data_IF_931612350264
#
_entry.id   IF_931612350264
#
_cell.length_a   1.000
_cell.length_b   1.000
_cell.length_c   1.000
_cell.angle_alpha   90.00
_cell.angle_beta   90.00
_cell.angle_gamma   90.00
#
_symmetry.space_group_name_H-M   'P 1'
#
loop_
_entity.id
_entity.type
_entity.pdbx_description
1 polymer ?
#
# COMPACT_ATOMS: atom_id res chain seq x y z
N UNK A 1 12.61 9.69 5.01
CA UNK A 1 13.57 8.18 4.45
C UNK A 1 12.83 6.62 4.77
N UNK A 2 12.20 6.17 3.55
CA UNK A 2 11.61 5.37 2.97
C UNK A 2 12.81 3.81 3.55
N UNK A 3 12.61 3.09 4.30
CA UNK A 3 13.60 2.07 4.19
C UNK A 3 13.16 0.60 3.20
N UNK A 4 14.16 0.53 2.46
CA UNK A 4 13.76 -0.47 1.84
C UNK A 4 13.91 -2.04 2.31
N UNK A 5 12.91 -2.40 2.61
CA UNK A 5 12.50 -3.88 3.52
C UNK A 5 12.67 -4.86 2.79
N UNK A 6 12.01 -4.94 1.29
CA UNK A 6 12.54 -5.97 0.19
C UNK A 6 12.81 -5.35 -0.70
N UNK A 7 13.39 -6.48 -1.47
CA UNK A 7 13.72 -6.60 -3.14
C UNK A 7 12.74 -7.63 -3.96
N UNK A 8 12.54 -7.19 -5.25
CA UNK A 8 11.85 -8.43 -5.81
C UNK A 8 12.51 -9.16 -6.75
N UNK A 9 13.03 -10.05 -6.36
CA UNK A 9 14.23 -10.97 -7.26
C UNK A 9 13.40 -12.43 -7.74
N UNK A 10 12.97 -12.53 -9.53
CA UNK A 10 12.61 -13.29 -10.10
C UNK A 10 10.66 -13.33 -9.66
N UNK A 11 10.13 -12.32 -9.55
CA UNK A 11 8.87 -12.07 -9.41
C UNK A 11 8.43 -12.23 -7.75
N UNK A 12 9.16 -12.41 -7.20
CA UNK A 12 9.25 -13.00 -5.52
C UNK A 12 9.86 -11.75 -4.72
N UNK A 13 8.76 -11.32 -3.50
CA UNK A 13 9.96 -10.69 -2.40
C UNK A 13 10.68 -11.35 -1.74
N UNK A 14 11.95 -10.82 -1.46
CA UNK A 14 13.29 -11.29 -1.18
C UNK A 14 13.61 -9.98 0.13
N UNK A 15 14.03 -10.72 1.59
CA UNK A 15 14.31 -9.47 2.68
C UNK A 15 15.66 -8.77 1.88
N UNK A 16 15.84 -7.42 2.48
CA UNK A 16 17.36 -6.96 2.42
C UNK A 16 17.90 -6.91 3.14
N UNK A 17 19.35 -6.74 3.36
CA UNK A 17 20.16 -6.37 5.09
C UNK A 17 18.98 -6.17 6.18
N UNK A 18 17.93 -5.04 5.80
CA UNK A 18 17.57 -3.85 6.75
C UNK A 18 16.36 -4.82 7.20
N UNK A 19 15.46 -6.19 7.03
CA UNK A 19 15.23 -7.07 7.35
C UNK A 19 15.38 -7.26 8.47
N UNK A 20 17.15 -7.87 8.84
CA UNK A 20 17.84 -8.37 10.10
C UNK A 20 17.95 -7.42 10.77
N UNK A 21 18.17 -6.08 11.16
CA UNK A 21 18.50 -5.44 11.81
C UNK A 21 17.04 -4.94 12.47
N UNK A 22 15.70 -4.97 12.12
CA UNK A 22 14.50 -4.50 12.93
C UNK A 22 14.10 -5.92 13.51
N UNK A 23 14.15 -5.58 14.76
CA UNK A 23 13.64 -6.50 16.12
C UNK A 23 12.27 -7.85 15.83
N UNK A 24 11.30 -6.93 15.31
CA UNK A 24 10.25 -7.27 14.33
C UNK A 24 10.36 -8.70 13.67
N UNK A 25 10.87 -8.05 13.00
CA UNK A 25 11.09 -9.13 11.52
C UNK A 25 12.50 -10.48 12.30
N UNK A 26 13.27 -9.89 12.61
CA UNK A 26 14.04 -10.80 13.52
C UNK A 26 13.39 -11.92 14.40
N UNK A 27 12.35 -11.37 15.14
CA UNK A 27 11.42 -12.29 15.95
C UNK A 27 10.68 -13.38 15.44
N UNK A 28 10.13 -12.61 13.83
CA UNK A 28 9.51 -13.45 12.96
C UNK A 28 10.42 -14.80 12.33
N UNK A 29 11.95 -14.41 12.14
CA UNK A 29 12.61 -15.44 11.61
C UNK A 29 12.88 -16.37 12.90
N UNK A 30 13.16 -16.04 13.71
CA UNK A 30 13.20 -16.71 15.26
C UNK A 30 12.09 -17.63 15.83
N UNK A 31 11.33 -17.24 15.34
CA UNK A 31 10.00 -17.96 15.42
C UNK A 31 9.19 -18.80 14.64
N UNK A 32 9.34 -18.99 13.13
CA UNK A 32 8.98 -19.37 12.40
C UNK A 32 10.89 -20.14 11.10
N UNK A 33 11.64 -20.76 11.84
CA UNK A 33 12.60 -20.75 10.92
C UNK A 33 12.21 -21.41 9.83
N UNK A 34 11.08 -22.37 9.99
CA UNK A 34 11.26 -22.86 8.58
C UNK A 34 10.24 -22.25 7.36
N UNK A 35 9.09 -21.21 8.09
CA UNK A 35 8.34 -21.00 7.25
C UNK A 35 8.57 -18.92 7.10
N UNK A 36 9.54 -18.56 7.97
CA UNK A 36 9.56 -16.94 7.91
C UNK A 36 9.50 -16.30 6.63
N UNK A 37 9.89 -16.90 5.08
CA UNK A 37 10.26 -16.12 3.66
C UNK A 37 8.73 -16.18 3.45
N UNK A 38 7.59 -16.79 3.42
CA UNK A 38 6.71 -16.61 3.73
C UNK A 38 6.21 -15.59 3.93
N UNK A 39 6.28 -15.75 5.34
CA UNK A 39 5.51 -14.62 6.56
C UNK A 39 6.12 -13.63 5.97
N UNK A 40 7.43 -13.36 5.73
CA UNK A 40 7.90 -12.06 4.92
C UNK A 40 7.54 -11.78 3.46
N UNK A 41 6.91 -12.45 2.32
CA UNK A 41 6.19 -12.37 1.80
C UNK A 41 4.84 -11.71 1.94
N UNK A 42 4.24 -12.18 2.48
CA UNK A 42 2.69 -12.01 3.06
C UNK A 42 2.90 -10.98 3.93
N UNK A 43 3.53 -10.46 4.63
CA UNK A 43 4.22 -8.83 5.21
C UNK A 43 4.31 -7.85 3.87
N UNK A 44 5.05 -8.42 3.02
CA UNK A 44 5.23 -7.11 1.83
C UNK A 44 4.26 -7.07 1.20
N UNK A 45 3.14 -7.90 0.93
CA UNK A 45 2.80 -8.20 0.09
C UNK A 45 1.09 -7.35 0.50
N UNK A 46 1.12 -7.37 2.07
CA UNK A 46 0.12 -6.65 2.34
C UNK A 46 0.10 -5.08 2.55
N UNK A 47 1.33 -5.00 2.97
CA UNK A 47 2.15 -3.83 3.20
C UNK A 47 2.88 -2.67 1.94
N UNK A 48 3.10 -3.52 0.70
CA UNK A 48 3.67 -2.38 0.03
C UNK A 48 2.75 -1.82 -0.38
N UNK A 49 2.91 -0.04 -0.96
CA UNK A 49 1.74 0.87 -1.41
C UNK A 49 2.36 0.67 -3.15
N UNK A 50 3.04 0.24 -3.47
CA UNK A 50 4.05 0.34 -4.78
C UNK A 50 3.45 -0.93 -5.66
N UNK A 51 2.71 -0.47 -6.75
CA UNK A 51 2.19 -1.11 -7.41
C UNK A 51 3.15 -2.03 -8.37
N UNK A 52 4.26 -1.49 -8.76
CA UNK A 52 5.09 -1.79 -9.86
C UNK A 52 5.65 -2.97 -8.94
N UNK A 53 6.27 -3.07 -7.65
CA UNK A 53 6.42 -4.04 -6.97
C UNK A 53 5.66 -4.97 -6.38
N UNK A 54 4.36 -4.47 -5.97
CA UNK A 54 3.38 -5.48 -5.48
C UNK A 54 1.98 -5.67 -6.87
N UNK A 55 2.02 -7.00 -7.07
CA UNK A 55 1.16 -7.19 -7.77
C UNK A 55 -0.05 -7.58 -7.36
N UNK A 56 -0.29 -7.02 -6.27
CA UNK A 56 -1.71 -7.46 -5.30
C UNK A 56 -2.65 -5.93 -5.20
N UNK A 57 -1.56 -4.90 -5.29
CA UNK A 57 -1.76 -3.86 -5.16
C UNK A 57 -2.87 -3.11 -5.23
N UNK A 58 -3.78 -3.90 -6.38
CA UNK A 58 -5.10 -3.20 -7.13
C UNK A 58 -6.41 -4.32 -6.22
N UNK A 59 -6.00 -5.13 -5.81
CA UNK A 59 -6.98 -6.18 -5.25
C UNK A 59 -8.04 -5.29 -4.24
N UNK A 60 -9.19 -6.05 -4.39
CA UNK A 60 -9.93 -4.85 -2.92
C UNK A 60 -9.73 -5.71 -1.34
N UNK A 61 -9.71 -4.96 -0.33
CA UNK A 61 -8.78 -5.31 0.71
C UNK A 61 -9.28 -6.25 1.35
N UNK A 62 -10.83 -6.39 1.62
CA UNK A 62 -11.16 -7.74 1.81
C UNK A 62 -10.91 -9.26 0.93
N UNK A 63 -10.44 -9.51 -0.31
CA UNK A 63 -10.13 -10.24 -0.92
C UNK A 63 -8.57 -10.62 -0.86
N UNK A 64 -7.69 -9.55 -0.65
CA UNK A 64 -6.26 -9.63 -1.22
C UNK A 64 -5.89 -10.40 0.03
N UNK A 65 -6.21 -10.79 1.16
CA UNK A 65 -5.42 -11.23 2.64
C UNK A 65 -5.56 -12.70 1.75
N UNK A 66 -6.54 -13.34 1.43
CA UNK A 66 -7.01 -14.44 1.09
C UNK A 66 -6.11 -15.09 0.19
N UNK A 67 -5.88 -14.22 -1.43
CA UNK A 67 -5.28 -14.27 -2.58
C UNK A 67 -3.64 -14.53 -2.55
N UNK A 68 -3.04 -13.71 -1.95
CA UNK A 68 -2.21 -13.23 -1.05
C UNK A 68 -1.62 -15.01 -0.28
N UNK A 69 -2.42 -15.41 0.95
CA UNK A 69 -2.02 -16.23 1.42
C UNK A 69 -2.17 -17.77 0.41
N UNK A 70 -2.97 -17.69 -0.21
CA UNK A 70 -2.51 -18.75 -1.12
C UNK A 70 -1.77 -19.08 -2.41
N UNK A 71 -1.37 -17.53 -2.80
CA UNK A 71 -0.48 -17.62 -3.34
C UNK A 71 1.14 -18.02 -3.25
N UNK A 72 1.43 -17.24 -1.91
CA UNK A 72 2.45 -17.99 -1.38
C UNK A 72 2.45 -19.31 -0.98
N UNK A 73 1.41 -19.94 -0.42
CA UNK A 73 1.43 -21.12 0.40
C UNK A 73 1.84 -20.73 2.35
N UNK A 74 0.85 -19.63 2.23
CA UNK A 74 1.56 -19.41 4.21
C UNK A 74 0.61 -20.74 4.86
N UNK A 75 1.56 -20.68 6.01
CA UNK A 75 0.93 -22.01 6.48
C UNK A 75 0.81 -21.42 7.93
N UNK A 76 1.50 -20.58 7.81
CA UNK A 76 0.88 -20.09 9.19
C UNK A 76 -0.10 -19.04 9.44
N UNK A 77 -0.58 -19.09 10.58
CA UNK A 77 -2.06 -18.39 11.25
C UNK A 77 -1.51 -16.95 10.69
N UNK A 78 -2.25 -16.07 10.25
CA UNK A 78 -2.66 -14.81 9.90
C UNK A 78 -2.72 -13.83 11.59
N UNK A 79 -3.80 -14.90 12.40
CA UNK A 79 -4.14 -14.01 13.20
C UNK A 79 -3.28 -14.42 14.25
N UNK A 80 -2.04 -15.00 14.03
CA UNK A 80 -0.68 -14.67 15.20
C UNK A 80 0.02 -13.24 15.26
N UNK A 81 -0.48 -13.02 16.84
CA UNK A 81 0.26 -11.48 17.25
C UNK A 81 0.92 -11.30 17.06
N UNK A 82 2.21 -12.03 16.54
CA UNK A 82 3.82 -11.90 15.97
C UNK A 82 3.46 -10.91 14.75
N UNK A 83 3.28 -11.93 13.73
CA UNK A 83 2.39 -11.51 12.41
C UNK A 83 1.42 -10.25 12.39
N UNK A 84 0.63 -10.70 13.10
CA UNK A 84 -0.11 -9.21 13.25
C UNK A 84 0.71 -8.10 13.40
N UNK A 85 1.14 -7.83 14.55
CA UNK A 85 1.98 -7.10 15.20
C UNK A 85 3.40 -6.49 14.14
N UNK A 86 3.96 -7.46 13.20
CA UNK A 86 5.25 -7.31 12.13
C UNK A 86 4.29 -6.96 11.10
N UNK A 87 2.72 -6.87 10.96
CA UNK A 87 2.31 -6.28 9.45
C UNK A 87 2.06 -4.91 9.92
N UNK A 88 2.02 -4.78 11.37
CA UNK A 88 0.96 -3.20 11.57
C UNK A 88 2.48 -2.24 11.17
N UNK A 89 4.02 -2.85 11.79
CA UNK A 89 4.89 -2.38 12.11
C UNK A 89 5.35 -1.58 10.28
N UNK A 90 5.08 -2.70 9.82
CA UNK A 90 5.71 -2.67 8.21
C UNK A 90 4.67 -1.38 7.80
N UNK A 91 3.63 -1.64 7.74
CA UNK A 91 2.56 -0.71 7.19
C UNK A 91 3.09 0.63 8.19
N UNK A 92 3.35 0.67 8.99
CA UNK A 92 3.85 2.20 9.69
C UNK A 92 5.01 2.53 8.70
N UNK A 93 6.26 1.89 8.39
CA UNK A 93 7.23 2.61 7.54
C UNK A 93 6.91 2.58 6.34
N UNK A 94 5.64 2.12 5.31
CA UNK A 94 5.34 2.63 4.24
C UNK A 94 4.27 3.75 4.67
N UNK A 95 4.03 4.40 5.66
CA UNK A 95 2.79 5.29 5.55
C UNK A 95 3.43 6.69 5.80
N UNK A 96 4.15 7.53 4.48
CA UNK A 96 4.48 8.61 4.27
C UNK A 96 3.40 9.74 4.51
N UNK A 97 3.89 11.00 4.19
CA UNK A 97 2.31 12.01 4.48
C UNK A 97 2.05 11.88 3.31
N UNK A 98 2.75 11.41 1.68
CA UNK A 98 2.65 11.48 0.27
C UNK A 98 1.25 9.91 0.10
N UNK A 99 1.59 8.96 0.57
CA UNK A 99 0.60 7.83 0.98
C UNK A 99 -0.57 8.15 1.53
N UNK A 100 -0.22 9.24 2.59
CA UNK A 100 -1.59 9.26 3.37
C UNK A 100 -2.39 10.24 2.29
N UNK A 101 -1.66 11.00 2.02
CA UNK A 101 -2.59 11.86 1.21
C UNK A 101 -3.30 11.04 -0.05
N UNK A 102 -2.63 10.52 -0.77
CA UNK A 102 -3.03 9.22 -1.79
C UNK A 102 -4.29 8.90 -1.40
N UNK A 103 -4.20 8.08 -0.26
CA UNK A 103 -5.32 7.20 0.09
C UNK A 103 -6.15 8.21 0.95
N UNK A 104 -6.00 9.06 1.59
CA UNK A 104 -7.51 10.21 1.48
C UNK A 104 -8.07 10.73 0.25
N UNK A 105 -7.34 11.03 -0.37
CA UNK A 105 -8.11 11.68 -2.15
C UNK A 105 -9.14 10.51 -2.57
N UNK A 106 -8.24 9.08 -2.73
CA UNK A 106 -8.61 7.91 -3.31
C UNK A 106 -10.01 7.55 -2.03
N UNK A 107 -9.84 7.94 -1.06
CA UNK A 107 -11.27 7.28 -0.44
C UNK A 107 -12.30 8.27 -0.92
N UNK A 108 -11.94 9.52 -0.93
CA UNK A 108 -12.89 10.62 -1.10
C UNK A 108 -13.80 10.62 -2.76
N UNK A 109 -12.09 10.11 -3.46
CA UNK A 109 -12.69 9.35 -4.81
C UNK A 109 -14.00 8.80 -5.02
N UNK A 110 -13.89 7.53 -4.12
CA UNK A 110 -14.55 6.40 -3.83
C UNK A 110 -16.18 6.45 -3.75
N UNK A 111 -15.95 7.51 -2.62
CA UNK A 111 -17.32 8.28 -1.92
C UNK A 111 -18.06 8.96 -2.88
N UNK A 112 -17.63 9.86 -3.34
CA UNK A 112 -17.93 10.83 -4.18
C UNK A 112 -18.62 9.51 -5.45
N UNK A 113 -18.14 9.25 -5.97
CA UNK A 113 -18.55 8.24 -7.26
C UNK A 113 -19.68 7.28 -6.70
N UNK A 114 -19.78 6.78 -5.30
CA UNK A 114 -20.52 6.35 -4.78
C UNK A 114 -21.92 7.38 -4.68
N UNK A 115 -21.56 8.26 -4.06
CA UNK A 115 -22.96 8.98 -4.03
C UNK A 115 -23.44 9.39 -5.61
N UNK A 116 -22.69 9.84 -6.46
CA UNK A 116 -23.64 10.06 -7.73
C UNK A 116 -23.84 8.67 -8.35
N UNK A 117 -23.59 7.49 -8.51
CA UNK A 117 -24.12 5.94 -8.55
C UNK A 117 -25.69 6.00 -7.65
N UNK A 118 -25.64 6.01 -6.60
CA UNK A 118 -26.27 5.66 -6.02
C UNK A 118 -28.16 6.29 -6.20
N UNK A 119 -27.51 8.09 -6.13
CA UNK A 119 -28.55 8.72 -5.73
C UNK A 119 -29.02 9.04 -7.31
N UNK A 120 -30.67 9.19 -6.96
CA UNK A 120 -31.46 9.53 -7.75
C UNK A 120 -32.04 11.48 -8.01
N UNK A 121 -31.73 11.09 -9.24
CA UNK A 121 -32.10 13.06 -10.64
C UNK A 121 -33.28 13.04 -9.92
N UNK A 122 -33.74 14.30 -9.00
CA UNK A 122 -35.12 14.47 -8.89
C UNK A 122 -35.00 15.89 -9.15
N UNK A 123 -35.98 16.36 -10.64
CA UNK A 123 -36.42 16.94 -10.92
C UNK A 123 -37.71 18.58 -10.30
N UNK A 124 -37.25 19.38 -10.50
CA UNK A 124 -38.37 20.22 -9.75
C UNK A 124 -37.19 21.68 -9.33
N UNK A 125 -38.34 22.54 -8.38
CA UNK A 125 -37.75 23.49 -8.51
C UNK A 125 -36.80 23.10 -6.94
N UNK A 126 -36.87 22.39 -6.03
CA UNK A 126 -36.54 21.36 -5.17
C UNK A 126 -35.37 20.64 -5.66
N UNK A 127 -35.51 20.04 -6.60
CA UNK A 127 -34.57 19.25 -6.67
C UNK A 127 -33.17 18.92 -6.76
N UNK A 128 -32.48 17.81 -7.11
CA UNK A 128 -31.04 17.68 -6.71
C UNK A 128 -29.73 17.95 -7.93
N UNK A 129 -30.40 18.23 -8.95
CA UNK A 129 -29.60 18.44 -10.37
C UNK A 129 -28.66 19.09 -9.99
N UNK A 130 -28.37 20.13 -10.00
CA UNK A 130 -27.41 21.02 -9.43
C UNK A 130 -26.35 20.74 -8.48
N UNK A 131 -26.94 20.08 -6.98
CA UNK A 131 -25.90 19.03 -6.75
C UNK A 131 -25.60 18.32 -7.50
N UNK A 132 -26.00 17.86 -8.30
CA UNK A 132 -24.98 16.52 -9.04
C UNK A 132 -24.28 16.94 -10.12
N UNK A 133 -24.66 18.02 -10.67
CA UNK A 133 -23.94 18.68 -11.71
C UNK A 133 -22.35 19.22 -11.01
N UNK A 134 -22.96 19.76 -10.05
CA UNK A 134 -21.50 20.13 -8.60
C UNK A 134 -20.74 19.03 -8.36
N UNK A 135 -20.91 18.05 -8.00
CA UNK A 135 -20.38 16.57 -7.64
C UNK A 135 -19.96 15.94 -8.82
N UNK A 136 -20.51 16.32 -10.23
CA UNK A 136 -19.43 15.40 -11.31
C UNK A 136 -18.38 16.53 -11.27
N UNK A 137 -18.45 18.02 -11.55
CA UNK A 137 -17.68 18.49 -12.13
C UNK A 137 -16.64 18.58 -10.39
N UNK A 138 -16.75 18.47 -9.39
CA UNK A 138 -15.89 18.79 -7.77
C UNK A 138 -15.10 16.58 -8.57
N UNK A 139 -15.85 15.52 -9.38
CA UNK A 139 -15.57 13.94 -9.46
C UNK A 139 -13.86 14.34 -10.38
N UNK A 140 -14.10 15.58 -11.18
CA UNK A 140 -12.72 15.71 -12.03
C UNK A 140 -11.98 16.46 -11.74
N UNK A 141 -11.89 17.25 -10.89
CA UNK A 141 -11.00 17.97 -10.04
C UNK A 141 -10.63 16.88 -8.80
N UNK A 142 -10.64 16.10 -8.09
CA UNK A 142 -10.47 14.96 -7.26
C UNK A 142 -9.67 14.12 -8.46
N UNK A 143 -10.31 13.51 -9.53
CA UNK A 143 -9.41 13.06 -10.01
C UNK A 143 -8.14 13.11 -10.54
N UNK A 144 -8.36 14.49 -10.74
CA UNK A 144 -6.51 15.04 -11.33
C UNK A 144 -5.69 15.04 -9.86
N UNK A 145 -6.43 15.76 -8.68
CA UNK A 145 -5.77 15.34 -7.56
C UNK A 145 -5.03 13.86 -7.33
N UNK A 146 -6.00 12.80 -7.51
CA UNK A 146 -5.86 11.85 -7.51
C UNK A 146 -4.42 11.39 -8.17
N UNK A 147 -4.51 11.08 -9.31
CA UNK A 147 -3.30 11.04 -10.27
C UNK A 147 -2.20 11.77 -10.17
N UNK A 148 -2.00 13.09 -9.74
CA UNK A 148 -1.14 13.71 -8.85
C UNK A 148 -0.31 13.47 -7.54
N UNK A 149 -1.73 12.71 -6.36
CA UNK A 149 -0.48 12.21 -5.30
C UNK A 149 -0.40 10.63 -5.16
N UNK A 150 -1.27 9.57 -6.65
CA UNK A 150 0.25 8.78 -7.14
C UNK A 150 0.93 8.76 -7.78
N UNK A 151 1.05 10.02 -8.37
CA UNK A 151 2.19 9.78 -9.19
C UNK A 151 3.21 10.22 -8.13
N UNK A 152 3.02 11.31 -7.09
CA UNK A 152 3.76 11.83 -5.80
C UNK A 152 4.14 10.57 -4.99
N UNK A 153 3.29 9.95 -4.64
CA UNK A 153 3.40 8.72 -3.94
C UNK A 153 5.25 7.57 -4.44
N UNK A 154 4.41 6.87 -5.51
CA UNK A 154 5.48 6.11 -6.29
C UNK A 154 6.25 6.89 -6.94
N UNK A 155 6.67 8.82 -7.20
CA UNK A 155 8.47 8.85 -6.90
C UNK A 155 9.16 8.72 -6.05
N UNK A 156 8.29 9.28 -4.16
CA UNK A 156 8.67 8.66 -3.48
C UNK A 156 9.28 7.71 -3.18
N UNK A 157 9.09 6.67 -3.34
CA UNK A 157 9.38 5.48 -2.97
C UNK A 157 10.12 5.00 -4.17
N UNK A 158 10.24 5.63 -5.43
CA UNK A 158 11.51 5.46 -6.24
C UNK A 158 12.63 5.96 -5.96
N UNK A 159 12.39 7.40 -5.62
CA UNK A 159 13.78 8.45 -4.94
C UNK A 159 14.08 7.35 -3.77
N UNK A 160 13.98 6.62 -2.73
CA UNK A 160 14.27 6.31 -1.59
C UNK A 160 15.28 4.88 -2.35
N UNK A 161 15.24 4.29 -3.45
CA UNK A 161 15.70 3.22 -3.82
C UNK A 161 17.34 3.71 -4.44
N UNK A 162 17.24 5.00 -4.75
CA UNK A 162 18.10 5.88 -5.65
C UNK A 162 19.03 6.36 -4.37
N UNK A 163 18.63 6.74 -3.52
CA UNK A 163 19.54 7.50 -2.23
C UNK A 163 20.66 6.26 -1.32
N UNK A 164 20.12 4.86 -1.93
CA UNK A 164 20.83 4.04 -0.97
C UNK A 164 22.17 3.41 -1.90
N UNK A 165 22.65 3.86 -3.00
CA UNK A 165 23.94 4.57 -3.71
C UNK A 165 24.60 5.63 -3.57
N UNK A 166 24.42 6.52 -3.26
CA UNK A 166 24.85 7.72 -3.10
C UNK A 166 26.09 7.62 -2.15
N UNK A 167 26.02 6.71 -0.91
CA UNK A 167 27.18 7.07 -0.03
C UNK A 167 28.17 6.25 0.12
N UNK A 168 28.57 5.37 -1.08
CA UNK A 168 30.01 4.61 -1.31
C UNK A 168 31.38 5.06 -1.55
N UNK A 169 30.98 6.88 -2.18
CA UNK A 169 32.15 7.88 -2.96
C UNK A 169 32.36 8.29 -1.88
N UNK A 170 32.16 8.74 -0.14
CA UNK A 170 33.17 9.76 0.51
C UNK A 170 33.95 8.95 1.55
N UNK A 171 34.30 8.02 0.88
CA UNK A 171 35.73 7.26 1.89
C UNK A 171 36.48 7.06 0.82
N UNK A 172 37.48 8.37 0.90
CA UNK A 172 38.48 8.27 0.29
C UNK A 172 39.71 9.13 0.49
#
# INVERSE_FOLDING_TARGET
MIVRLFDIQNGKAVPTEHCYTLKFLKDIMETYPDTYMQVYQYLFYMACPNPDLNPFFNLPEHEKEDIIIEEIGLEESTEDSKIRYSLEMCKKLYETPTYRAYVGIKSMLDRLAKYMETTQIEHGRDGNINSMVNAAAKFEQIRQSYKGAFTDMKSEQESSVRGGQGLAYDQM
#
